data_IF_949612269263
#
_entry.id   IF_949612269263
#
_cell.length_a   1.000
_cell.length_b   1.000
_cell.length_c   1.000
_cell.angle_alpha   90.00
_cell.angle_beta   90.00
_cell.angle_gamma   90.00
#
_symmetry.space_group_name_H-M   'P 1'
#
loop_
_entity.id
_entity.type
_entity.pdbx_description
1 polymer ?
#
# COMPACT_ATOMS: atom_id res chain seq x y z
N UNK A 1 -17.54 22.13 2.61
CA UNK A 1 -16.42 21.03 2.64
C UNK A 1 -17.16 20.10 3.55
N UNK A 2 -16.99 18.73 2.33
CA UNK A 2 -17.39 17.40 2.87
C UNK A 2 -16.95 16.86 4.13
N UNK A 3 -16.87 15.68 5.20
CA UNK A 3 -16.63 15.25 6.49
C UNK A 3 -15.03 15.15 6.05
N UNK A 4 -14.57 14.12 4.84
CA UNK A 4 -13.50 13.57 4.61
C UNK A 4 -12.36 14.95 3.91
N UNK A 5 -12.95 15.80 3.69
CA UNK A 5 -12.01 17.27 3.68
C UNK A 5 -10.69 17.77 4.64
N UNK A 6 -12.14 17.82 5.93
CA UNK A 6 -12.05 18.50 6.66
C UNK A 6 -10.97 17.05 7.76
N UNK A 7 -11.19 15.87 7.24
CA UNK A 7 -10.50 14.81 8.92
C UNK A 7 -9.74 14.32 7.97
N UNK A 8 -9.51 13.93 6.33
CA UNK A 8 -7.85 13.89 5.72
C UNK A 8 -7.04 14.69 4.97
N UNK A 9 -8.05 15.52 3.90
CA UNK A 9 -7.35 16.30 2.99
C UNK A 9 -7.09 17.59 3.63
N UNK A 10 -7.93 18.26 4.63
CA UNK A 10 -6.74 19.27 5.21
C UNK A 10 -5.94 19.50 6.24
N UNK A 11 -5.88 18.54 7.00
CA UNK A 11 -4.82 18.03 7.58
C UNK A 11 -3.46 17.86 6.90
N UNK A 12 -3.89 16.79 5.76
CA UNK A 12 -2.52 15.78 4.56
C UNK A 12 -2.08 17.13 4.02
N UNK A 13 -3.25 18.26 3.65
CA UNK A 13 -2.75 19.56 3.16
C UNK A 13 -1.77 20.45 4.17
N UNK A 14 -2.04 20.67 5.42
CA UNK A 14 -1.26 21.48 6.15
C UNK A 14 0.22 21.14 6.43
N UNK A 15 0.18 19.51 6.85
CA UNK A 15 0.90 19.37 7.12
C UNK A 15 2.15 18.89 5.93
N UNK A 16 1.74 18.42 4.33
CA UNK A 16 2.84 18.74 3.37
C UNK A 16 3.09 20.52 3.21
N UNK A 17 2.13 21.40 3.35
CA UNK A 17 2.67 22.80 3.15
C UNK A 17 4.01 23.40 4.50
N UNK A 18 3.21 22.71 5.82
CA UNK A 18 4.45 23.03 6.75
C UNK A 18 5.58 22.28 6.24
N UNK A 19 5.85 21.01 5.84
CA UNK A 19 6.84 20.05 5.38
C UNK A 19 7.57 21.23 4.74
N UNK A 20 6.66 21.61 3.19
CA UNK A 20 7.28 22.03 2.51
C UNK A 20 8.15 23.18 2.35
N UNK A 21 7.80 24.19 3.50
CA UNK A 21 8.51 25.17 3.80
C UNK A 21 9.94 25.39 4.45
N UNK A 22 9.96 23.86 5.36
CA UNK A 22 10.87 23.61 5.83
C UNK A 22 11.90 22.98 4.75
N UNK A 23 11.66 21.62 4.31
CA UNK A 23 12.65 20.94 3.40
C UNK A 23 12.89 22.24 2.03
N UNK A 24 12.03 22.84 1.51
CA UNK A 24 12.03 24.03 0.61
C UNK A 24 12.16 23.10 -0.77
N UNK A 25 12.19 22.03 -1.09
CA UNK A 25 11.52 21.33 -2.20
C UNK A 25 10.29 20.07 -1.99
N UNK A 26 9.26 20.42 -2.85
CA UNK A 26 7.71 19.25 -2.79
C UNK A 26 8.11 17.98 -2.82
N UNK A 27 9.15 17.31 -3.34
CA UNK A 27 9.57 15.84 -3.42
C UNK A 27 9.91 15.62 -1.97
N UNK A 28 11.16 16.40 -1.57
CA UNK A 28 10.86 15.80 -0.01
C UNK A 28 10.23 15.98 1.23
N UNK A 29 8.64 17.15 0.89
CA UNK A 29 8.14 16.95 1.59
C UNK A 29 6.96 15.84 1.50
N UNK A 30 6.55 15.69 0.36
CA UNK A 30 6.09 14.44 0.09
C UNK A 30 6.34 13.14 0.91
N UNK A 31 8.01 13.02 0.41
CA UNK A 31 8.41 12.10 1.15
C UNK A 31 8.20 12.08 2.77
N UNK A 32 8.26 12.87 3.49
CA UNK A 32 8.43 13.29 4.98
C UNK A 32 7.28 12.86 4.71
N UNK A 33 6.19 13.23 4.21
CA UNK A 33 4.70 13.25 4.74
C UNK A 33 4.42 11.96 4.62
N UNK A 34 4.80 11.01 3.66
CA UNK A 34 4.86 9.47 3.84
C UNK A 34 4.63 8.76 4.79
N UNK A 35 6.14 9.04 5.08
CA UNK A 35 7.17 8.35 6.02
C UNK A 35 6.34 8.75 7.10
N UNK A 36 6.05 9.91 7.61
CA UNK A 36 4.81 10.19 8.61
C UNK A 36 3.41 9.41 9.11
N UNK A 37 3.00 9.84 7.83
CA UNK A 37 1.71 8.52 7.68
C UNK A 37 2.22 6.82 7.64
N UNK A 38 3.02 6.20 7.09
CA UNK A 38 3.86 5.20 7.75
C UNK A 38 3.81 4.76 8.64
N UNK A 39 4.66 5.64 9.44
CA UNK A 39 4.73 6.13 10.96
C UNK A 39 3.59 5.64 11.78
N UNK A 40 2.75 6.34 11.45
CA UNK A 40 1.17 6.22 12.35
C UNK A 40 0.58 5.13 12.03
N UNK A 41 0.98 4.24 10.31
CA UNK A 41 0.02 3.33 10.38
C UNK A 41 0.92 1.95 10.35
N UNK A 42 1.93 2.04 10.77
CA UNK A 42 2.88 1.03 11.49
C UNK A 42 2.33 -0.24 11.80
N UNK A 43 1.50 0.05 13.26
CA UNK A 43 1.43 -1.08 14.14
C UNK A 43 -0.18 -2.03 13.27
N UNK A 44 -0.94 -1.45 12.62
CA UNK A 44 -1.51 -1.91 11.67
C UNK A 44 -1.06 -2.78 10.41
N UNK A 45 -0.05 -2.06 9.97
CA UNK A 45 0.27 -2.51 8.64
C UNK A 45 1.66 -4.15 9.22
N UNK A 46 2.28 -3.87 10.52
CA UNK A 46 3.02 -5.23 10.95
C UNK A 46 2.05 -6.27 11.22
N UNK A 47 0.66 -6.01 12.08
CA UNK A 47 0.33 -7.22 12.13
C UNK A 47 -0.57 -7.56 10.48
N UNK A 48 -0.97 -6.96 9.71
CA UNK A 48 -1.07 -7.38 8.17
C UNK A 48 -0.08 -8.61 7.89
N UNK A 49 0.93 -7.63 8.50
CA UNK A 49 2.37 -8.85 7.70
C UNK A 49 2.32 -10.30 8.28
N UNK A 50 2.14 -9.69 9.73
CA UNK A 50 2.59 -10.99 10.56
C UNK A 50 1.13 -12.40 9.98
N UNK A 51 -0.27 -11.17 9.90
CA UNK A 51 -0.80 -12.08 9.29
C UNK A 51 -0.65 -13.41 7.84
N UNK A 52 -0.34 -12.18 7.21
CA UNK A 52 0.25 -12.65 5.92
C UNK A 52 1.24 -14.18 6.02
N UNK A 53 2.44 -13.69 7.25
CA UNK A 53 3.40 -14.63 6.96
C UNK A 53 2.69 -16.25 7.58
N UNK A 54 1.73 -15.78 8.44
CA UNK A 54 0.89 -17.08 9.28
C UNK A 54 0.22 -17.71 8.44
N UNK A 55 -0.66 -16.95 7.58
CA UNK A 55 -1.25 -17.61 6.66
C UNK A 55 -0.50 -18.43 5.72
N UNK A 56 0.60 -17.94 5.32
CA UNK A 56 1.42 -18.35 4.35
C UNK A 56 1.64 -20.20 5.09
N UNK A 57 1.96 -19.80 5.94
CA UNK A 57 2.18 -20.93 6.89
C UNK A 57 1.48 -22.46 6.86
N UNK A 58 0.51 -21.89 7.03
CA UNK A 58 -0.72 -22.51 7.73
C UNK A 58 -1.83 -22.94 6.11
N UNK A 59 -1.00 -22.78 5.10
CA UNK A 59 -1.80 -22.84 3.98
C UNK A 59 -1.86 -24.56 3.76
N UNK A 60 -0.75 -25.30 4.04
CA UNK A 60 -1.09 -26.49 3.65
C UNK A 60 -2.52 -26.87 4.46
N UNK A 61 -3.14 -26.60 5.31
CA UNK A 61 -3.51 -27.32 6.41
C UNK A 61 -5.11 -26.20 5.90
N UNK A 62 -4.83 -25.18 5.66
CA UNK A 62 -6.35 -24.75 5.14
C UNK A 62 -6.59 -25.43 3.43
N UNK A 63 -5.92 -26.03 2.88
CA UNK A 63 -6.27 -26.75 1.38
C UNK A 63 -6.60 -27.78 2.37
N UNK A 64 -6.12 -28.80 2.90
CA UNK A 64 -6.87 -30.00 3.65
C UNK A 64 -7.97 -29.79 3.98
N UNK A 65 -8.15 -28.72 4.88
CA UNK A 65 -9.86 -28.59 4.95
C UNK A 65 -10.62 -28.12 3.93
N UNK A 66 -10.33 -27.43 3.39
CA UNK A 66 -10.61 -27.10 2.06
C UNK A 66 -11.50 -28.36 1.14
N UNK A 67 -10.17 -29.17 1.18
CA UNK A 67 -10.60 -30.46 -0.02
C UNK A 67 -11.52 -31.50 0.89
N UNK A 68 -11.47 -32.12 2.48
CA UNK A 68 -11.96 -32.79 2.82
C UNK A 68 -13.48 -32.39 3.51
N UNK A 69 -13.72 -31.16 3.28
CA UNK A 69 -14.77 -30.46 3.95
C UNK A 69 -15.79 -29.90 2.57
N UNK A 70 -14.94 -30.02 1.54
CA UNK A 70 -15.78 -29.43 0.08
C UNK A 70 -17.15 -29.47 0.14
N UNK A 71 -18.03 -30.69 0.39
CA UNK A 71 -19.53 -30.58 0.52
C UNK A 71 -20.07 -30.16 1.87
N UNK A 72 -19.26 -29.73 2.66
CA UNK A 72 -19.49 -29.21 3.99
C UNK A 72 -19.51 -28.16 4.32
N UNK A 73 -19.80 -26.66 3.52
CA UNK A 73 -19.56 -25.85 3.71
C UNK A 73 -19.93 -24.83 5.39
N UNK A 74 -20.47 -25.20 5.89
CA UNK A 74 -20.76 -24.83 7.45
C UNK A 74 -19.43 -25.32 8.42
N UNK A 75 -18.94 -26.78 7.92
CA UNK A 75 -18.05 -27.10 8.91
C UNK A 75 -16.77 -26.34 8.31
N UNK A 76 -16.51 -26.48 6.71
CA UNK A 76 -15.27 -26.18 6.43
C UNK A 76 -14.87 -24.22 6.98
N UNK A 77 -16.14 -23.82 6.48
CA UNK A 77 -15.87 -22.42 7.28
C UNK A 77 -15.87 -22.43 9.47
N UNK A 78 -16.27 -23.33 9.74
CA UNK A 78 -15.93 -23.38 11.63
C UNK A 78 -14.72 -23.75 11.70
N UNK A 79 -14.18 -25.00 11.09
CA UNK A 79 -12.60 -25.20 11.22
C UNK A 79 -11.34 -24.11 10.58
N UNK A 80 -11.93 -23.45 9.81
CA UNK A 80 -11.08 -22.69 8.82
C UNK A 80 -11.15 -21.47 10.43
N UNK A 81 -12.17 -20.96 10.81
CA UNK A 81 -12.22 -20.11 11.69
C UNK A 81 -11.56 -20.83 12.89
N UNK A 82 -11.61 -21.61 13.35
CA UNK A 82 -10.75 -22.51 14.74
C UNK A 82 -9.39 -22.34 14.27
N UNK A 83 -8.59 -22.73 12.72
CA UNK A 83 -7.67 -22.94 12.40
C UNK A 83 -6.81 -21.61 13.00
N UNK A 84 -7.46 -20.29 12.23
CA UNK A 84 -7.15 -18.86 12.12
C UNK A 84 -6.85 -18.74 14.12
N UNK A 85 -8.12 -18.66 14.93
CA UNK A 85 -8.10 -18.60 16.14
C UNK A 85 -6.47 -19.71 16.81
N UNK A 86 -6.79 -20.78 16.66
CA UNK A 86 -5.15 -21.35 17.20
C UNK A 86 -3.75 -20.79 16.32
N UNK A 87 -3.95 -20.18 15.48
CA UNK A 87 -2.60 -19.49 15.11
C UNK A 87 -2.45 -18.07 15.80
N UNK A 88 -3.81 -17.63 16.32
CA UNK A 88 -3.81 -16.16 16.88
C UNK A 88 -3.99 -15.53 15.82
N UNK A 89 -4.51 -15.52 14.68
CA UNK A 89 -4.70 -14.52 13.42
C UNK A 89 -6.25 -14.05 13.14
N UNK A 90 -6.00 -12.97 12.82
CA UNK A 90 -7.33 -12.29 12.52
C UNK A 90 -7.51 -11.71 11.05
N UNK A 91 -7.95 -12.81 9.80
CA UNK A 91 -7.81 -12.39 8.40
C UNK A 91 -8.30 -11.03 8.02
N UNK A 92 -9.05 -10.37 8.90
CA UNK A 92 -10.02 -9.36 8.72
C UNK A 92 -8.46 -8.48 8.92
N UNK A 93 -6.88 -8.21 9.22
CA UNK A 93 -6.56 -7.19 9.70
C UNK A 93 -5.43 -7.14 8.07
N UNK A 94 -5.49 -7.32 7.50
CA UNK A 94 -5.10 -7.84 6.13
C UNK A 94 -5.70 -7.13 5.33
N UNK A 95 -7.56 -7.44 5.39
CA UNK A 95 -8.55 -6.16 5.03
C UNK A 95 -8.35 -4.93 4.57
N UNK A 96 -8.23 -4.85 6.45
CA UNK A 96 -8.45 -2.99 7.15
C UNK A 96 -7.03 -2.33 6.67
N UNK A 97 -5.94 -3.12 6.06
CA UNK A 97 -4.90 -2.52 5.59
C UNK A 97 -5.90 -1.67 4.73
N UNK A 98 -6.02 -2.44 3.37
CA UNK A 98 -6.61 -2.05 2.27
C UNK A 98 -7.73 -1.21 2.09
N UNK A 99 -8.52 -1.31 3.02
CA UNK A 99 -9.95 -0.37 3.27
C UNK A 99 -9.35 1.15 3.74
N UNK A 100 -8.16 1.35 4.80
CA UNK A 100 -7.44 2.34 4.71
C UNK A 100 -6.57 3.24 3.89
N UNK A 101 -6.49 2.26 3.38
CA UNK A 101 -5.13 2.75 2.10
C UNK A 101 -5.73 3.77 0.74
N UNK A 102 -7.08 2.78 0.54
CA UNK A 102 -7.84 3.83 -0.35
C UNK A 102 -8.37 4.88 -0.66
N UNK A 103 -8.93 5.41 1.35
CA UNK A 103 -9.32 6.86 1.23
C UNK A 103 -7.64 7.28 1.31
N UNK A 104 -6.35 7.28 2.03
CA UNK A 104 -5.24 8.11 2.04
C UNK A 104 -4.96 7.91 0.63
N UNK A 105 -4.78 7.28 -0.49
CA UNK A 105 -4.15 7.19 -1.78
C UNK A 105 -5.57 8.07 -2.46
N UNK A 106 -6.15 8.48 -2.40
CA UNK A 106 -7.60 9.09 -2.55
C UNK A 106 -7.43 10.74 -2.33
N UNK A 107 -6.82 11.15 -0.95
CA UNK A 107 -6.59 12.07 -0.35
C UNK A 107 -5.54 12.65 -1.14
N UNK A 108 -3.87 12.01 -0.85
CA UNK A 108 -3.16 12.37 -1.24
C UNK A 108 -3.37 12.09 -2.37
N UNK A 109 -3.77 11.62 -3.88
CA UNK A 109 -4.45 12.48 -5.16
C UNK A 109 -5.05 13.61 -5.21
N UNK A 110 -5.60 13.91 -4.56
CA UNK A 110 -6.48 15.45 -4.90
C UNK A 110 -5.36 16.33 -3.96
N UNK A 111 -4.95 16.08 -2.69
CA UNK A 111 -4.06 17.09 -2.22
C UNK A 111 -2.67 17.54 -3.23
N UNK A 112 -2.00 16.28 -4.12
CA UNK A 112 -1.19 16.65 -5.18
C UNK A 112 -1.45 17.30 -6.24
N UNK A 113 -3.15 17.04 -6.67
CA UNK A 113 -3.52 17.17 -8.32
C UNK A 113 -4.50 18.86 -8.09
N UNK A 114 -4.79 19.03 -6.26
CA UNK A 114 -4.96 20.39 -6.20
C UNK A 114 -3.86 21.37 -5.82
N UNK A 115 -2.95 20.88 -4.73
CA UNK A 115 -2.28 21.40 -4.35
C UNK A 115 -1.21 22.68 -5.45
N UNK A 116 -0.93 22.25 -6.71
CA UNK A 116 -0.41 22.92 -7.90
C UNK A 116 -1.54 24.45 -8.24
N UNK A 117 -2.90 24.11 -7.77
CA UNK A 117 -3.64 25.09 -8.50
C UNK A 117 -4.15 26.52 -7.60
N UNK A 118 -4.41 27.01 -8.54
CA UNK A 118 -4.85 28.55 -7.88
C UNK A 118 -5.81 28.07 -7.47
N UNK A 119 -5.74 29.06 -5.63
CA UNK A 119 -6.55 28.97 -4.81
C UNK A 119 -6.46 27.93 -3.96
N UNK A 120 -6.08 27.02 -3.41
CA UNK A 120 -5.57 25.85 -2.90
C UNK A 120 -5.21 26.22 -1.71
N UNK A 121 -4.42 27.12 -1.90
CA UNK A 121 -3.87 27.74 -0.72
C UNK A 121 -5.17 28.39 0.48
N UNK A 122 -5.88 28.19 -0.31
CA UNK A 122 -7.25 29.09 0.86
C UNK A 122 -8.05 27.65 2.02
N UNK A 123 -7.21 26.88 1.86
CA UNK A 123 -7.36 25.33 2.67
C UNK A 123 -7.04 25.15 4.02
N UNK A 124 -5.59 26.66 3.93
CA UNK A 124 -4.59 26.11 4.87
C UNK A 124 -5.01 26.68 6.23
N UNK A 125 -4.73 26.55 7.21
CA UNK A 125 -5.13 26.96 8.64
C UNK A 125 -4.38 28.01 9.22
N UNK A 126 -5.19 28.80 9.86
CA UNK A 126 -4.54 30.38 10.08
C UNK A 126 -3.34 30.43 10.89
N UNK A 127 -2.85 29.14 10.98
CA UNK A 127 -1.34 28.92 11.72
C UNK A 127 -0.13 29.25 10.92
N UNK A 128 -0.95 28.39 9.68
CA UNK A 128 0.02 27.80 8.33
C UNK A 128 0.49 28.95 7.64
N UNK A 129 1.47 29.21 7.53
CA UNK A 129 1.94 30.70 6.73
C UNK A 129 1.75 29.95 5.01
N UNK A 130 1.45 31.23 4.47
CA UNK A 130 1.13 30.70 2.90
C UNK A 130 2.40 31.10 2.31
N UNK A 131 2.93 30.02 1.55
CA UNK A 131 4.28 29.74 0.91
C UNK A 131 4.31 30.72 -0.47
N UNK A 132 2.52 31.74 -0.79
CA UNK A 132 2.78 32.21 -2.00
C UNK A 132 2.42 31.03 -3.10
N UNK A 133 3.85 30.48 -3.98
CA UNK A 133 3.76 29.52 -5.18
C UNK A 133 4.19 28.35 -4.54
N UNK A 134 4.02 26.90 -4.87
CA UNK A 134 4.62 25.76 -4.82
C UNK A 134 5.24 25.60 -5.62
N UNK A 135 6.76 25.31 -5.74
CA UNK A 135 7.41 24.83 -6.92
C UNK A 135 7.25 23.82 -7.14
N UNK A 136 7.19 22.77 -8.10
CA UNK A 136 6.61 21.44 -8.14
C UNK A 136 7.66 20.36 -8.81
N UNK A 137 8.71 21.32 -8.75
CA UNK A 137 10.13 20.97 -9.43
C UNK A 137 10.90 19.88 -7.86
N UNK A 138 11.30 18.61 -8.30
CA UNK A 138 11.97 18.10 -7.41
C UNK A 138 13.54 18.19 -7.76
N UNK A 139 14.45 18.17 -6.48
CA UNK A 139 15.68 17.84 -7.07
C UNK A 139 15.89 18.71 -8.15
N UNK A 140 15.55 19.94 -8.08
CA UNK A 140 15.49 20.97 -9.75
C UNK A 140 15.14 20.48 -11.13
N UNK A 141 14.89 18.45 -10.99
CA UNK A 141 14.77 18.99 -12.48
C UNK A 141 13.44 17.80 -12.76
N UNK A 142 13.05 17.48 -12.02
CA UNK A 142 11.39 16.59 -11.77
C UNK A 142 10.37 17.31 -11.38
N UNK A 143 9.46 17.15 -12.61
CA UNK A 143 8.20 18.50 -12.41
C UNK A 143 7.35 17.36 -11.69
N UNK A 144 6.96 17.34 -10.49
CA UNK A 144 6.53 16.69 -10.13
C UNK A 144 4.26 16.78 -9.95
N UNK A 145 3.92 17.85 -10.93
CA UNK A 145 2.93 18.76 -11.13
C UNK A 145 2.91 17.20 -12.42
N UNK A 146 3.74 17.15 -13.06
CA UNK A 146 3.23 16.10 -14.28
C UNK A 146 4.01 14.48 -14.44
N UNK A 147 3.33 13.87 -15.50
CA UNK A 147 3.93 13.12 -15.19
C UNK A 147 5.21 12.43 -15.75
N UNK A 148 5.50 11.77 -14.96
CA UNK A 148 7.17 10.75 -14.93
C UNK A 148 7.34 9.28 -15.25
N UNK A 149 7.13 9.13 -16.34
CA UNK A 149 6.89 7.57 -16.39
C UNK A 149 8.12 6.83 -15.86
N UNK A 150 9.33 7.60 -15.39
CA UNK A 150 10.68 6.81 -14.99
C UNK A 150 9.83 6.45 -13.19
N UNK A 151 8.90 7.21 -12.56
CA UNK A 151 8.40 6.84 -11.00
C UNK A 151 7.68 5.80 -11.32
N UNK A 152 6.63 5.22 -12.93
CA UNK A 152 5.94 4.55 -12.78
C UNK A 152 6.76 3.44 -12.88
N UNK A 153 7.40 3.28 -13.37
CA UNK A 153 7.93 1.95 -13.99
C UNK A 153 8.65 1.37 -12.47
N UNK A 154 9.45 2.55 -11.56
CA UNK A 154 9.88 2.38 -10.56
C UNK A 154 8.93 1.40 -9.96
N UNK A 155 7.45 2.27 -9.38
CA UNK A 155 7.08 1.75 -8.84
C UNK A 155 6.21 0.34 -8.93
N UNK A 156 6.38 -0.06 -9.72
CA UNK A 156 5.74 -1.07 -10.42
C UNK A 156 6.83 -2.20 -9.95
N UNK A 157 8.35 -1.94 -10.38
CA UNK A 157 9.72 -2.96 -9.70
C UNK A 157 9.71 -3.29 -7.80
N UNK A 158 9.28 -1.62 -7.57
CA UNK A 158 8.97 -2.20 -6.32
C UNK A 158 8.01 -2.86 -5.84
N UNK A 159 7.02 -2.82 -6.04
CA UNK A 159 5.77 -3.50 -5.98
C UNK A 159 6.01 -5.03 -5.98
N UNK A 160 6.48 -5.50 -7.65
CA UNK A 160 6.90 -6.85 -7.12
C UNK A 160 7.78 -7.18 -6.17
N UNK A 161 8.93 -6.71 -6.20
CA UNK A 161 9.93 -7.15 -4.66
C UNK A 161 9.18 -6.92 -3.30
N UNK A 162 7.86 -6.08 -3.36
CA UNK A 162 7.36 -6.30 -2.35
C UNK A 162 6.38 -7.48 -2.16
N UNK A 163 6.04 -7.68 -3.38
CA UNK A 163 5.15 -8.59 -3.20
C UNK A 163 5.69 -10.52 -3.22
N UNK A 164 6.90 -10.26 -3.52
CA UNK A 164 7.41 -11.65 -3.91
C UNK A 164 8.14 -12.20 -2.79
N UNK A 165 8.25 -10.86 -1.59
CA UNK A 165 8.89 -10.99 -0.43
C UNK A 165 7.73 -12.17 0.48
N UNK A 166 6.95 -11.44 0.18
CA UNK A 166 5.13 -12.23 1.06
C UNK A 166 4.81 -13.26 0.41
N UNK A 167 5.33 -14.18 -0.98
CA UNK A 167 4.95 -14.63 -2.11
C UNK A 167 5.26 -16.60 -0.80
N UNK A 168 4.94 -17.30 -0.70
CA UNK A 168 5.27 -18.61 0.04
C UNK A 168 6.20 -19.06 -1.54
N UNK A 169 6.85 -19.70 -1.40
CA UNK A 169 8.04 -20.75 -1.82
C UNK A 169 6.91 -21.74 -2.74
N UNK A 170 6.89 -21.99 -3.55
CA UNK A 170 5.97 -23.27 -4.26
C UNK A 170 6.10 -24.38 -4.12
N UNK A 171 5.53 -24.77 -3.09
CA UNK A 171 5.95 -26.74 -3.03
C UNK A 171 6.52 -27.30 -4.30
N UNK A 172 7.08 -27.91 -5.05
CA UNK A 172 7.30 -28.60 -6.28
C UNK A 172 7.02 -29.77 -5.48
N UNK A 173 5.73 -30.58 -6.43
CA UNK A 173 5.03 -31.76 -5.80
C UNK A 173 4.30 -32.01 -6.92
N UNK A 174 4.60 -32.83 -7.94
CA UNK A 174 4.45 -33.73 -8.76
C UNK A 174 2.80 -34.44 -9.06
N UNK A 175 2.05 -33.73 -8.18
CA UNK A 175 0.58 -34.52 -7.75
C UNK A 175 0.07 -33.33 -8.85
N UNK A 176 -1.34 -34.33 -9.77
CA UNK A 176 -2.35 -33.27 -10.10
C UNK A 176 -2.68 -32.40 -9.37
N UNK A 177 -2.66 -31.27 -9.59
CA UNK A 177 -3.13 -29.83 -8.71
C UNK A 177 -4.83 -29.73 -8.93
N UNK A 178 -5.79 -29.75 -7.80
CA UNK A 178 -6.46 -30.02 -7.54
C UNK A 178 -7.09 -28.17 -7.67
N UNK A 179 -8.82 -28.41 -8.11
CA UNK A 179 -8.87 -27.04 -9.01
C UNK A 179 -8.91 -25.90 -7.92
N UNK A 180 -9.07 -26.21 -6.36
CA UNK A 180 -8.50 -24.89 -6.13
C UNK A 180 -6.93 -24.75 -5.36
N UNK A 181 -6.24 -25.51 -5.65
CA UNK A 181 -4.58 -25.18 -5.78
C UNK A 181 -4.30 -24.52 -7.14
N UNK A 182 -4.60 -24.40 -8.23
CA UNK A 182 -4.92 -23.84 -9.35
C UNK A 182 -5.72 -22.68 -9.41
N UNK A 183 -6.69 -22.32 -8.29
CA UNK A 183 -7.25 -20.72 -8.62
C UNK A 183 -6.16 -20.41 -7.47
N UNK A 184 -5.37 -20.89 -6.26
CA UNK A 184 -4.58 -20.09 -5.51
C UNK A 184 -3.37 -20.00 -6.19
N UNK A 185 -3.18 -20.60 -6.86
CA UNK A 185 -1.79 -20.22 -7.97
C UNK A 185 -2.01 -19.27 -9.00
N UNK A 186 -3.20 -18.96 -9.48
CA UNK A 186 -3.57 -18.00 -10.73
C UNK A 186 -3.69 -16.64 -9.43
N UNK A 187 -3.96 -16.82 -8.86
CA UNK A 187 -4.33 -16.09 -7.74
C UNK A 187 -2.59 -14.98 -7.29
N UNK A 188 -1.96 -16.04 -6.97
CA UNK A 188 -0.63 -15.73 -6.44
C UNK A 188 0.06 -15.18 -7.72
N UNK A 189 0.03 -15.66 -8.90
CA UNK A 189 0.42 -15.52 -10.33
C UNK A 189 -0.30 -13.72 -10.51
N UNK A 190 -1.25 -13.72 -10.52
CA UNK A 190 -2.29 -12.33 -10.71
C UNK A 190 -1.23 -11.47 -9.90
N UNK A 191 -1.02 -12.04 -8.66
CA UNK A 191 -0.72 -10.65 -7.61
C UNK A 191 0.79 -10.71 -8.06
N UNK A 192 1.71 -11.93 -8.19
CA UNK A 192 3.24 -11.01 -8.74
C UNK A 192 3.37 -10.37 -9.81
N UNK A 193 2.30 -10.32 -10.70
CA UNK A 193 2.83 -9.82 -11.89
C UNK A 193 1.96 -9.00 -12.53
N UNK A 194 0.36 -9.05 -12.45
CA UNK A 194 -0.76 -8.54 -12.90
C UNK A 194 -0.40 -7.31 -12.49
N UNK A 195 -0.68 -6.84 -11.05
CA UNK A 195 -0.74 -5.99 -10.50
C UNK A 195 0.46 -4.90 -10.52
N UNK A 196 1.83 -5.29 -10.42
CA UNK A 196 2.87 -4.61 -11.03
C UNK A 196 2.64 -4.13 -12.36
N UNK A 197 2.41 -4.62 -12.94
CA UNK A 197 2.36 -4.37 -14.56
C UNK A 197 1.41 -2.76 -14.62
N UNK A 198 -0.04 -3.29 -13.57
CA UNK A 198 -1.15 -2.29 -13.68
C UNK A 198 -0.84 -0.91 -12.90
N UNK A 199 -0.06 -1.12 -11.94
CA UNK A 199 0.35 0.26 -11.15
C UNK A 199 1.00 0.67 -12.36
N UNK A 200 2.13 0.18 -12.85
CA UNK A 200 3.12 0.99 -14.05
C UNK A 200 1.76 1.80 -14.71
N UNK A 201 0.86 0.99 -15.59
CA UNK A 201 0.08 1.69 -16.14
C UNK A 201 -0.87 2.88 -15.16
N UNK A 202 -1.67 2.64 -14.58
CA UNK A 202 -2.21 3.29 -13.80
C UNK A 202 -1.23 4.82 -13.46
N UNK A 203 -0.02 4.45 -13.31
CA UNK A 203 1.05 5.87 -12.75
C UNK A 203 1.55 6.35 -13.92
N UNK A 204 1.93 5.66 -14.79
CA UNK A 204 2.28 6.72 -16.19
C UNK A 204 1.35 7.64 -16.89
N UNK A 205 0.58 7.85 -16.63
CA UNK A 205 0.27 9.58 -16.94
C UNK A 205 -0.54 10.24 -15.63
N UNK A 206 -0.39 9.82 -14.66
CA UNK A 206 -0.59 10.67 -13.13
C UNK A 206 0.29 11.58 -12.87
N UNK A 207 -0.19 12.29 -12.34
CA UNK A 207 1.12 13.41 -11.73
C UNK A 207 2.16 12.51 -11.10
N UNK A 208 3.48 13.13 -11.05
CA UNK A 208 4.94 12.22 -10.70
C UNK A 208 4.72 12.45 -9.11
N UNK A 209 4.11 13.06 -8.53
CA UNK A 209 3.99 13.10 -7.03
C UNK A 209 3.55 12.16 -6.14
N UNK A 210 2.74 11.24 -6.94
CA UNK A 210 1.89 10.43 -6.34
C UNK A 210 2.71 9.28 -7.23
N UNK A 211 3.67 8.93 -7.78
CA UNK A 211 4.69 8.07 -8.26
C UNK A 211 5.67 8.08 -6.99
N UNK A 212 6.58 9.14 -6.93
CA UNK A 212 6.93 9.48 -5.69
C UNK A 212 6.38 9.15 -4.57
N UNK A 213 5.30 9.33 -4.18
CA UNK A 213 4.94 8.74 -2.81
C UNK A 213 4.76 7.07 -2.99
N UNK A 214 3.88 6.39 -3.89
CA UNK A 214 4.47 5.14 -4.22
C UNK A 214 5.12 4.97 -3.77
N UNK A 215 6.51 4.99 -4.58
CA UNK A 215 7.61 4.63 -4.57
C UNK A 215 7.87 4.56 -2.47
N UNK A 216 8.16 5.77 -1.66
CA UNK A 216 8.40 5.81 -0.99
C UNK A 216 7.70 4.70 -0.23
N UNK A 217 6.06 4.99 -0.27
CA UNK A 217 5.69 3.74 0.83
C UNK A 217 5.91 2.28 0.45
N UNK A 218 6.48 2.04 -0.84
CA UNK A 218 6.70 0.69 -0.86
C UNK A 218 8.24 0.40 -0.67
N UNK A 219 9.02 1.29 -0.58
CA UNK A 219 10.56 1.08 -0.04
C UNK A 219 10.03 1.10 1.60
N UNK A 220 9.65 1.80 2.41
CA UNK A 220 9.49 2.00 3.61
C UNK A 220 8.51 0.24 4.16
N UNK A 221 7.31 -0.13 3.33
CA UNK A 221 7.12 -1.41 3.21
C UNK A 221 8.30 -2.87 3.34
N UNK A 222 8.70 -2.32 2.46
CA UNK A 222 9.92 -3.43 2.20
C UNK A 222 10.81 -3.59 3.08
N UNK A 223 11.29 -2.50 3.87
CA UNK A 223 12.09 -2.39 5.19
C UNK A 223 11.46 -2.94 6.20
N UNK A 224 9.77 -2.34 6.63
CA UNK A 224 9.18 -2.76 7.17
C UNK A 224 9.02 -4.90 7.24
N UNK A 225 8.80 -5.01 6.10
CA UNK A 225 9.23 -6.68 5.93
C UNK A 225 9.82 -7.46 6.02
N UNK A 226 10.94 -6.55 5.79
CA UNK A 226 12.38 -7.65 6.01
C UNK A 226 12.91 -7.71 7.31
N UNK A 227 12.42 -6.74 8.24
CA UNK A 227 12.74 -6.82 9.50
C UNK A 227 11.43 -7.28 10.43
N UNK A 228 10.29 -7.70 10.07
CA UNK A 228 9.29 -8.33 10.62
C UNK A 228 9.20 -9.60 10.32
N UNK A 229 9.60 -10.19 8.73
CA UNK A 229 9.90 -11.64 8.18
C UNK A 229 11.32 -12.10 9.04
N UNK A 230 12.14 -11.15 9.44
CA UNK A 230 13.38 -12.16 9.96
C UNK A 230 13.43 -12.13 11.77
N UNK A 231 12.44 -11.63 11.93
CA UNK A 231 12.16 -11.60 13.81
C UNK A 231 11.12 -12.53 13.60
N UNK A 232 11.99 -13.92 14.15
CA UNK A 232 11.50 -15.35 14.10
C UNK A 232 10.83 -15.35 15.82
#
# INVERSE_FOLDING_TARGET
MNFFDIILYQPLFNILIVLYQYLHDFGFAVIALTVLIRFLLYPLAAESIRVQKVTALIQPKMKEIQEKYKNEKEKQAMLMMQLWRENKINPMSSFLXLLIQIPILWTXYRVFWDGFKDGSLAMLYGFVSNPGTINPLFLGGVNLAAAFPVFAVVSGILQFVQVKMMTPKAVAGNKEKSQSEQFAAMMQTQSLYVFPVITVVIFWGLPSALGLYWITTSVFSIVQQYFILKNK
#
